data_IF_953741480101
#
_entry.id   IF_953741480101
#
_cell.length_a   1.000
_cell.length_b   1.000
_cell.length_c   1.000
_cell.angle_alpha   90.00
_cell.angle_beta   90.00
_cell.angle_gamma   90.00
#
_symmetry.space_group_name_H-M   'P 1'
#
loop_
_entity.id
_entity.type
_entity.pdbx_description
1 polymer ?
#
# COMPACT_ATOMS: atom_id res chain seq x y z
N UNK A 1 -3.01 -11.44 4.40
CA UNK A 1 -4.10 -11.66 4.96
C UNK A 1 -4.33 -10.24 5.61
N UNK A 2 -5.87 -9.57 5.34
CA UNK A 2 -6.40 -8.58 6.42
C UNK A 2 -7.29 -9.05 6.84
N UNK A 3 -7.44 -8.70 8.17
CA UNK A 3 -7.93 -9.50 9.37
C UNK A 3 -8.67 -8.20 10.42
N UNK A 4 -9.51 -8.30 11.61
CA UNK A 4 -9.70 -7.38 12.40
C UNK A 4 -10.80 -6.32 12.34
N UNK A 5 -11.71 -6.92 11.57
CA UNK A 5 -12.68 -5.85 10.79
C UNK A 5 -14.19 -6.58 11.02
N UNK A 6 -15.29 -6.61 11.03
CA UNK A 6 -16.32 -7.13 10.64
C UNK A 6 -17.49 -6.62 11.09
N UNK A 7 -18.90 -6.72 10.79
CA UNK A 7 -20.08 -5.97 11.12
C UNK A 7 -20.18 -6.25 12.00
N UNK A 8 -20.53 -5.28 13.07
CA UNK A 8 -21.27 -5.29 14.38
C UNK A 8 -22.31 -5.45 14.68
N UNK A 9 -23.29 -5.40 13.52
CA UNK A 9 -24.60 -6.18 13.83
C UNK A 9 -24.57 -7.83 13.81
N UNK A 10 -23.95 -8.31 13.57
CA UNK A 10 -23.56 -9.54 13.30
C UNK A 10 -24.08 -10.08 15.16
N UNK A 11 -24.27 -11.64 14.48
CA UNK A 11 -24.27 -12.50 16.40
C UNK A 11 -23.34 -12.37 17.17
N UNK A 12 -23.79 -12.34 18.84
CA UNK A 12 -22.94 -12.45 19.51
C UNK A 12 -21.44 -13.32 19.47
N UNK A 13 -22.21 -14.58 18.95
CA UNK A 13 -21.80 -16.23 18.92
C UNK A 13 -20.69 -15.96 17.38
N UNK A 14 -21.03 -15.23 16.35
CA UNK A 14 -20.07 -15.24 15.41
C UNK A 14 -19.36 -14.01 15.90
N UNK A 15 -19.27 -13.01 16.19
CA UNK A 15 -18.28 -11.97 16.79
C UNK A 15 -17.02 -12.69 17.36
N UNK A 16 -17.68 -13.74 18.82
CA UNK A 16 -16.89 -14.10 19.37
C UNK A 16 -15.79 -15.44 18.52
N UNK A 17 -16.37 -15.67 17.31
CA UNK A 17 -15.70 -17.13 16.70
C UNK A 17 -14.50 -15.85 15.47
N UNK A 18 -15.25 -14.76 15.21
CA UNK A 18 -14.41 -14.41 14.29
C UNK A 18 -13.07 -13.88 15.31
N UNK A 19 -13.44 -13.20 16.78
CA UNK A 19 -12.23 -12.90 17.22
C UNK A 19 -11.21 -14.12 17.52
N UNK A 20 -11.83 -15.10 17.80
CA UNK A 20 -11.30 -16.37 18.05
C UNK A 20 -10.13 -16.79 17.34
N UNK A 21 -10.70 -17.04 16.08
CA UNK A 21 -10.14 -17.35 14.91
C UNK A 21 -9.16 -16.52 14.49
N UNK A 22 -9.20 -15.57 14.90
CA UNK A 22 -7.66 -13.91 14.60
C UNK A 22 -6.96 -14.60 15.86
N UNK A 23 -7.57 -14.46 16.80
CA UNK A 23 -6.19 -14.70 18.11
C UNK A 23 -5.64 -16.25 18.16
N UNK A 24 -6.16 -16.56 17.87
CA UNK A 24 -5.01 -18.31 17.06
C UNK A 24 -4.29 -17.75 16.17
N UNK A 25 -4.61 -16.89 14.95
CA UNK A 25 -3.92 -16.76 13.87
C UNK A 25 -2.69 -15.91 15.12
N UNK A 26 -2.90 -14.82 15.19
CA UNK A 26 -2.13 -13.89 16.29
C UNK A 26 -0.95 -14.44 17.12
N UNK A 27 -1.71 -15.47 18.14
CA UNK A 27 -1.24 -16.26 18.92
C UNK A 27 0.12 -17.89 18.27
N UNK A 28 -0.58 -18.03 17.05
CA UNK A 28 0.72 -19.09 16.70
C UNK A 28 1.82 -17.77 15.68
N UNK A 29 1.53 -16.78 15.04
CA UNK A 29 2.79 -15.63 14.89
C UNK A 29 3.48 -15.57 15.69
N UNK A 30 3.09 -15.08 17.03
CA UNK A 30 3.96 -14.70 18.22
C UNK A 30 4.76 -15.76 19.12
N UNK A 31 3.97 -17.00 18.94
CA UNK A 31 5.46 -17.97 19.56
C UNK A 31 6.18 -18.67 18.19
N UNK A 32 6.01 -18.12 17.10
CA UNK A 32 7.00 -18.48 16.01
C UNK A 32 6.68 -20.30 16.01
N UNK A 33 7.82 -20.91 15.03
CA UNK A 33 7.74 -22.11 14.50
C UNK A 33 8.87 -22.90 15.11
N UNK A 34 8.49 -24.44 14.78
CA UNK A 34 9.78 -25.07 15.46
C UNK A 34 10.35 -24.99 17.30
N UNK A 35 11.49 -25.89 17.31
CA UNK A 35 11.79 -25.74 18.93
C UNK A 35 12.48 -24.57 19.52
N UNK A 36 13.14 -23.77 18.13
CA UNK A 36 13.60 -22.29 18.37
C UNK A 36 13.37 -20.79 18.02
N UNK A 37 11.39 -21.18 18.17
CA UNK A 37 10.49 -20.33 18.20
C UNK A 37 10.73 -19.33 16.99
N UNK A 38 11.42 -19.88 15.68
CA UNK A 38 11.53 -19.00 14.92
C UNK A 38 10.21 -17.97 13.89
N UNK A 39 10.96 -16.83 13.24
CA UNK A 39 9.44 -15.89 13.42
C UNK A 39 9.28 -16.70 12.05
N UNK A 40 7.86 -16.81 12.16
CA UNK A 40 6.87 -16.71 10.81
C UNK A 40 6.39 -15.65 10.33
N UNK A 41 7.06 -15.46 8.93
CA UNK A 41 7.19 -14.05 8.16
C UNK A 41 5.94 -13.73 7.25
N UNK A 42 5.86 -15.26 6.46
CA UNK A 42 4.49 -15.48 5.50
C UNK A 42 3.56 -16.33 6.42
N UNK A 43 2.37 -16.15 5.61
CA UNK A 43 1.89 -15.35 5.09
C UNK A 43 1.58 -13.27 6.14
N UNK A 44 1.81 -12.26 5.30
CA UNK A 44 1.67 -11.20 6.10
C UNK A 44 0.60 -11.00 6.73
N UNK A 45 0.19 -10.40 8.26
CA UNK A 45 -0.73 -9.95 8.49
C UNK A 45 -0.75 -8.54 8.52
N UNK A 46 -2.20 -8.20 8.26
CA UNK A 46 -2.81 -6.84 8.39
C UNK A 46 -3.92 -6.61 8.87
N UNK A 47 -3.85 -6.27 9.96
CA UNK A 47 -4.71 -5.86 11.21
C UNK A 47 -5.92 -4.41 10.83
N UNK A 48 -7.27 -4.60 10.00
CA UNK A 48 -8.05 -2.98 9.54
C UNK A 48 -8.47 -2.89 10.95
N UNK A 49 -7.87 -1.63 11.64
CA UNK A 49 -8.13 -1.20 12.86
C UNK A 49 -9.50 0.09 12.28
N UNK A 50 -10.73 -0.22 12.91
CA UNK A 50 -11.98 0.20 13.10
C UNK A 50 -11.92 0.89 14.43
N UNK A 51 -11.35 2.66 14.70
CA UNK A 51 -11.49 3.21 15.78
C UNK A 51 -13.21 2.71 16.62
N UNK A 52 -14.21 2.72 15.96
CA UNK A 52 -15.13 2.71 16.56
C UNK A 52 -15.69 1.58 16.73
N UNK A 53 -15.35 0.61 15.93
CA UNK A 53 -15.51 -1.08 16.34
C UNK A 53 -14.60 -1.72 17.59
N UNK A 54 -13.34 -0.93 17.88
CA UNK A 54 -12.83 -1.36 18.51
C UNK A 54 -13.31 -0.34 20.51
N UNK A 55 -14.18 0.17 19.60
CA UNK A 55 -14.74 1.04 21.26
C UNK A 55 -15.29 0.68 21.54
N UNK A 56 -16.31 -0.04 21.00
CA UNK A 56 -18.01 -0.83 20.84
C UNK A 56 -17.90 -1.81 21.09
N UNK A 57 -17.28 -2.82 20.64
CA UNK A 57 -17.45 -4.23 20.83
C UNK A 57 -16.04 -4.90 21.38
N UNK A 58 -16.54 -5.53 22.60
CA UNK A 58 -15.80 -6.13 23.44
C UNK A 58 -14.85 -7.08 22.76
N UNK A 59 -15.03 -8.21 22.22
CA UNK A 59 -14.38 -9.32 21.52
C UNK A 59 -13.38 -8.04 20.30
N UNK A 60 -13.54 -7.12 19.56
CA UNK A 60 -12.79 -6.20 18.81
C UNK A 60 -11.65 -5.89 19.86
N UNK A 61 -11.70 -5.00 20.79
CA UNK A 61 -11.19 -4.89 21.93
C UNK A 61 -10.10 -5.31 21.85
N UNK A 62 -10.50 -6.95 22.61
CA UNK A 62 -9.85 -7.88 23.37
C UNK A 62 -8.68 -8.22 22.17
N UNK A 63 -9.27 -8.36 20.42
CA UNK A 63 -8.45 -8.56 19.64
C UNK A 63 -7.06 -7.47 19.35
N UNK A 64 -7.73 -6.79 19.17
CA UNK A 64 -7.20 -5.33 19.23
C UNK A 64 -5.90 -5.43 20.03
N UNK A 65 -6.21 -5.72 21.34
CA UNK A 65 -4.71 -6.13 22.20
C UNK A 65 -4.04 -7.13 22.10
N UNK A 66 -4.70 -8.40 21.47
CA UNK A 66 -3.95 -9.42 21.41
C UNK A 66 -2.45 -8.64 20.08
N UNK A 67 -3.29 -8.64 18.95
CA UNK A 67 -2.60 -7.59 18.06
C UNK A 67 -1.40 -6.97 18.61
N UNK A 68 -1.61 -6.07 19.65
CA UNK A 68 -0.46 -5.01 20.16
C UNK A 68 0.34 -5.91 20.61
N UNK A 69 -0.18 -6.97 21.41
CA UNK A 69 0.86 -7.94 22.15
C UNK A 69 1.87 -8.68 20.86
N UNK A 70 1.15 -9.17 20.13
CA UNK A 70 1.42 -9.74 18.97
C UNK A 70 2.94 -8.87 17.87
N UNK A 71 2.89 -7.52 17.88
CA UNK A 71 3.75 -6.66 16.79
C UNK A 71 4.49 -6.40 17.92
N UNK A 72 4.59 -5.92 19.53
CA UNK A 72 5.61 -5.79 20.53
C UNK A 72 6.40 -6.78 20.54
N UNK A 73 5.95 -7.86 20.06
CA UNK A 73 6.98 -9.47 20.03
C UNK A 73 7.82 -9.61 18.59
N UNK A 74 6.92 -9.88 17.24
CA UNK A 74 7.90 -9.54 15.99
C UNK A 74 7.28 -9.45 14.95
N UNK A 75 6.91 -7.61 15.41
CA UNK A 75 6.91 -6.52 14.41
C UNK A 75 5.27 -6.96 13.82
N UNK A 76 4.59 -7.78 13.11
CA UNK A 76 3.46 -8.22 13.13
C UNK A 76 2.18 -7.68 13.96
N UNK A 77 0.76 -7.87 12.93
CA UNK A 77 0.75 -7.22 12.05
C UNK A 77 1.41 -5.95 11.85
N UNK A 78 0.76 -5.76 10.53
CA UNK A 78 0.94 -4.51 10.03
C UNK A 78 -0.60 -3.89 10.09
N UNK A 79 -0.52 -2.45 10.58
CA UNK A 79 -1.81 -2.05 10.67
C UNK A 79 -2.35 -0.81 9.72
N UNK A 80 -3.32 -1.14 9.52
CA UNK A 80 -4.72 -0.53 8.57
C UNK A 80 -5.53 0.61 8.94
N UNK A 81 -5.46 2.00 9.27
CA UNK A 81 -6.77 2.44 9.45
C UNK A 81 -7.55 2.63 8.99
N UNK A 82 -8.40 1.97 9.21
CA UNK A 82 -10.13 2.45 8.26
C UNK A 82 -11.01 3.24 8.12
N UNK A 83 -10.78 3.87 9.90
CA UNK A 83 -11.56 5.10 10.68
C UNK A 83 -10.63 6.18 10.92
N UNK A 84 -9.71 6.34 10.27
CA UNK A 84 -9.29 7.87 10.05
C UNK A 84 -9.58 8.87 9.37
N UNK A 85 -9.50 9.80 10.24
CA UNK A 85 -10.05 11.35 9.28
C UNK A 85 -9.45 11.93 7.93
N UNK A 86 -8.39 11.12 8.03
CA UNK A 86 -7.61 11.44 6.48
C UNK A 86 -7.44 10.28 6.13
N UNK A 87 -6.94 10.19 4.71
CA UNK A 87 -6.76 9.55 3.52
C UNK A 87 -7.17 8.69 2.87
N UNK A 88 -6.76 8.12 1.64
CA UNK A 88 -8.00 7.29 0.69
C UNK A 88 -8.78 6.55 0.84
N UNK A 89 -7.71 5.55 1.92
CA UNK A 89 -8.68 4.66 2.72
C UNK A 89 -9.83 4.25 3.16
N UNK A 90 -9.67 5.21 4.47
CA UNK A 90 -10.39 5.70 5.38
C UNK A 90 -11.34 6.51 4.78
N UNK A 91 -11.17 6.70 3.55
CA UNK A 91 -12.47 8.04 3.02
C UNK A 91 -13.00 6.78 2.18
N UNK A 92 -12.71 5.99 1.34
CA UNK A 92 -13.14 5.03 0.83
C UNK A 92 -14.15 4.19 1.71
N UNK A 93 -13.74 3.89 2.88
CA UNK A 93 -14.59 3.10 3.90
C UNK A 93 -15.61 3.72 3.99
N UNK A 94 -15.36 5.06 4.30
CA UNK A 94 -16.70 5.65 5.47
C UNK A 94 -17.73 6.25 3.86
N UNK A 95 -17.41 6.60 2.96
CA UNK A 95 -18.87 6.96 2.12
C UNK A 95 -18.96 5.84 1.13
N UNK A 96 -18.22 4.30 1.16
CA UNK A 96 -18.49 3.51 -0.41
C UNK A 96 -18.31 2.27 0.90
N UNK A 97 -18.05 1.87 1.62
CA UNK A 97 -18.17 0.64 2.52
C UNK A 97 -16.74 -0.07 2.26
N UNK A 98 -16.23 0.61 0.97
CA UNK A 98 -14.87 -0.30 0.45
C UNK A 98 -13.87 -0.37 0.85
N UNK A 99 -12.55 -1.39 1.32
CA UNK A 99 -11.66 -1.40 2.01
C UNK A 99 -10.55 -1.96 0.98
N UNK A 100 -9.57 -0.97 0.68
CA UNK A 100 -8.94 -1.37 -0.17
C UNK A 100 -7.18 -1.54 0.69
N UNK A 101 -7.11 -3.06 0.72
CA UNK A 101 -5.84 -3.65 1.57
C UNK A 101 -4.72 -3.59 0.74
N UNK A 102 -3.55 -3.20 1.57
CA UNK A 102 -2.01 -2.87 0.99
C UNK A 102 -1.87 -4.10 0.39
N UNK A 103 -1.13 -4.53 -0.59
CA UNK A 103 -0.27 -4.98 -1.14
C UNK A 103 0.76 -5.64 -0.49
N UNK A 104 1.48 -6.55 -0.29
CA UNK A 104 3.10 -7.41 0.46
C UNK A 104 3.75 -6.36 1.22
N UNK A 105 4.20 -5.42 0.78
CA UNK A 105 5.33 -4.16 1.33
C UNK A 105 4.50 -3.09 1.96
N UNK A 106 3.17 -2.73 2.16
CA UNK A 106 2.64 -1.53 2.17
C UNK A 106 2.26 -0.58 1.13
N UNK A 107 2.43 -1.19 -0.37
CA UNK A 107 2.13 -0.40 -1.48
C UNK A 107 0.32 -1.01 -1.63
N UNK A 108 -0.36 -0.04 -2.20
CA UNK A 108 -1.56 0.14 -2.12
C UNK A 108 -2.02 0.19 -3.84
N UNK A 109 -2.98 -0.39 -4.01
CA UNK A 109 -3.25 -0.07 -5.30
C UNK A 109 -4.38 1.24 -5.69
N UNK A 110 -4.03 2.04 -6.13
CA UNK A 110 -4.95 3.37 -6.92
C UNK A 110 -6.06 2.84 -6.80
N UNK A 111 -7.28 3.55 -6.41
CA UNK A 111 -8.56 3.20 -6.13
C UNK A 111 -9.19 3.55 -7.74
N UNK A 112 -9.74 2.76 -7.86
CA UNK A 112 -10.23 2.37 -9.58
C UNK A 112 -11.69 1.95 -9.57
N UNK A 113 -12.82 3.02 -10.31
CA UNK A 113 -14.34 2.75 -10.43
C UNK A 113 -14.40 1.50 -11.76
N UNK A 114 -14.80 0.32 -12.17
CA UNK A 114 -15.01 -0.10 -13.28
C UNK A 114 -16.09 1.34 -14.39
N UNK A 115 -15.74 1.78 -15.10
CA UNK A 115 -16.68 2.80 -15.75
C UNK A 115 -18.30 1.90 -16.44
N UNK A 116 -18.53 0.90 -16.33
CA UNK A 116 -19.26 -0.14 -17.11
C UNK A 116 -20.74 -0.19 -15.55
N UNK A 117 -19.79 -0.45 -14.45
CA UNK A 117 -20.41 -0.76 -13.55
C UNK A 117 -20.55 0.40 -12.27
N UNK A 118 -19.52 1.51 -12.35
CA UNK A 118 -19.36 2.55 -11.63
C UNK A 118 -19.32 1.66 -10.11
N UNK A 119 -18.81 0.77 -10.06
CA UNK A 119 -18.12 0.17 -8.78
C UNK A 119 -16.59 -0.13 -8.33
N UNK A 120 -16.05 0.17 -7.22
CA UNK A 120 -14.55 -0.08 -6.71
C UNK A 120 -14.30 -1.36 -7.23
N UNK A 121 -13.05 -1.89 -7.84
CA UNK A 121 -12.63 -2.44 -8.03
C UNK A 121 -11.30 -3.03 -7.06
N UNK A 122 -11.62 -4.51 -6.21
CA UNK A 122 -10.87 -4.23 -5.00
C UNK A 122 -9.83 -5.51 -4.91
N UNK A 123 -10.48 -6.34 -5.90
CA UNK A 123 -10.13 -7.88 -5.93
C UNK A 123 -10.00 -8.19 -7.38
N UNK A 124 -8.73 -8.57 -7.83
CA UNK A 124 -8.26 -9.30 -8.82
C UNK A 124 -7.55 -8.11 -9.71
N UNK A 125 -7.22 -7.21 -9.29
CA UNK A 125 -6.15 -6.09 -10.06
C UNK A 125 -4.79 -6.25 -9.11
N UNK A 126 -3.94 -6.39 -9.64
CA UNK A 126 -2.13 -5.63 -9.51
C UNK A 126 -1.29 -4.87 -9.13
N UNK A 127 -0.52 -4.94 -8.46
CA UNK A 127 0.85 -3.32 -8.99
C UNK A 127 2.36 -4.38 -9.88
N UNK A 128 1.93 -3.82 -11.43
CA UNK A 128 2.98 -3.93 -12.70
C UNK A 128 4.45 -3.65 -11.62
N UNK A 129 4.28 -2.93 -11.23
CA UNK A 129 5.53 -2.56 -10.82
C UNK A 129 6.06 -1.32 -9.96
N UNK A 130 7.27 -1.51 -9.06
CA UNK A 130 7.72 -0.46 -7.79
C UNK A 130 8.87 0.16 -8.34
N UNK A 131 8.85 1.36 -8.48
CA UNK A 131 10.46 2.05 -8.27
C UNK A 131 10.21 2.81 -6.92
N UNK A 132 12.00 2.65 -6.11
CA UNK A 132 11.91 3.27 -4.77
C UNK A 132 12.79 4.87 -5.34
N UNK A 133 12.22 5.42 -4.56
CA UNK A 133 13.68 6.79 -4.17
C UNK A 133 14.05 7.02 -3.38
N UNK A 134 15.40 7.06 -3.44
CA UNK A 134 16.15 7.10 -2.50
C UNK A 134 16.71 8.65 -1.58
N UNK A 135 15.95 9.26 -1.26
CA UNK A 135 15.52 10.60 -0.29
C UNK A 135 16.75 11.08 -0.18
N UNK A 136 17.68 10.43 0.82
CA UNK A 136 18.70 10.73 1.33
C UNK A 136 19.61 10.90 0.54
N UNK A 137 20.00 9.87 -0.48
CA UNK A 137 21.18 9.82 -1.40
C UNK A 137 20.69 11.20 -2.47
N UNK A 138 19.30 11.75 -3.13
CA UNK A 138 19.33 12.32 -3.59
C UNK A 138 19.69 14.12 -2.88
N UNK A 139 19.44 14.32 -1.49
CA UNK A 139 19.83 15.28 -0.64
C UNK A 139 21.14 15.35 -0.99
N UNK A 140 21.84 14.03 -0.41
CA UNK A 140 23.41 14.27 -0.05
C UNK A 140 24.30 14.31 -1.93
N UNK A 141 23.74 13.82 -3.12
CA UNK A 141 23.49 14.45 -4.75
C UNK A 141 23.69 15.94 -4.70
N UNK A 142 22.79 16.70 -4.02
CA UNK A 142 22.57 18.29 -4.05
C UNK A 142 23.52 18.76 -3.62
N UNK A 143 23.67 18.54 -1.78
CA UNK A 143 24.60 18.72 -1.31
C UNK A 143 26.10 19.44 -1.61
N UNK A 144 26.24 17.69 -2.61
CA UNK A 144 27.74 18.00 -2.85
C UNK A 144 27.78 18.44 -4.55
N UNK A 145 27.12 18.14 -5.46
CA UNK A 145 26.78 19.23 -6.45
C UNK A 145 26.79 20.84 -6.46
N UNK A 146 25.97 20.66 -5.49
CA UNK A 146 25.50 22.61 -5.45
C UNK A 146 25.41 23.17 -3.94
N UNK A 147 26.41 23.07 -3.08
CA UNK A 147 26.57 23.18 -1.60
C UNK A 147 25.91 24.62 -1.42
N UNK A 148 25.66 25.80 -2.38
CA UNK A 148 25.55 26.82 -2.50
C UNK A 148 23.49 27.01 -2.02
N UNK A 149 23.20 26.20 -3.01
CA UNK A 149 21.46 26.27 -3.26
C UNK A 149 21.21 24.71 -3.10
N UNK A 150 21.58 23.76 -2.44
CA UNK A 150 21.24 22.50 -2.35
C UNK A 150 19.76 21.99 -2.60
N UNK A 151 19.15 23.13 -1.46
CA UNK A 151 17.92 23.28 -1.46
C UNK A 151 16.67 22.93 -2.22
N UNK A 152 17.04 24.10 -2.97
CA UNK A 152 16.01 24.20 -4.11
C UNK A 152 17.25 23.27 -5.25
N UNK A 153 18.04 22.70 -5.48
CA UNK A 153 18.96 21.34 -6.72
C UNK A 153 18.06 20.27 -6.34
N UNK A 154 17.52 20.09 -4.82
CA UNK A 154 17.30 18.91 -4.45
C UNK A 154 15.90 18.74 -5.23
N UNK A 155 14.89 19.76 -5.16
CA UNK A 155 13.74 19.52 -5.68
C UNK A 155 13.44 19.37 -7.05
N UNK A 156 14.45 19.95 -8.16
CA UNK A 156 14.74 19.85 -9.61
C UNK A 156 15.06 18.61 -9.42
N UNK A 157 15.71 18.16 -8.87
CA UNK A 157 16.56 16.32 -8.74
C UNK A 157 15.46 15.57 -8.53
N UNK A 158 14.37 15.89 -7.65
CA UNK A 158 13.35 15.29 -7.30
C UNK A 158 12.47 15.00 -8.81
N UNK A 159 12.33 15.85 -9.42
CA UNK A 159 11.35 16.40 -10.41
C UNK A 159 12.13 15.44 -11.82
N UNK A 160 13.50 15.37 -11.72
CA UNK A 160 13.93 14.73 -12.94
C UNK A 160 13.92 12.96 -12.65
N UNK A 161 14.35 12.86 -11.34
CA UNK A 161 13.98 11.34 -11.28
C UNK A 161 12.53 10.82 -11.10
N UNK A 162 11.91 11.66 -10.53
CA UNK A 162 10.36 11.25 -10.92
C UNK A 162 9.76 11.10 -12.18
N UNK A 163 10.28 11.63 -12.99
CA UNK A 163 10.38 11.79 -15.07
C UNK A 163 10.93 10.37 -15.05
N UNK A 164 11.78 9.83 -14.94
CA UNK A 164 12.83 8.89 -15.10
C UNK A 164 11.71 7.82 -14.82
N UNK A 165 11.25 7.81 -13.82
CA UNK A 165 10.41 6.58 -13.00
C UNK A 165 9.19 6.49 -14.04
N UNK A 166 8.30 7.37 -14.38
CA UNK A 166 7.27 7.93 -14.80
C UNK A 166 7.82 6.80 -16.10
N UNK A 167 8.35 7.29 -17.32
CA UNK A 167 8.86 6.91 -18.38
C UNK A 167 8.97 5.35 -18.38
N UNK A 168 9.73 4.64 -17.07
CA UNK A 168 9.79 3.72 -17.27
C UNK A 168 8.84 2.36 -17.01
N UNK A 169 7.97 3.44 -15.98
CA UNK A 169 6.98 2.74 -15.89
C UNK A 169 5.83 2.60 -16.89
N UNK A 170 5.95 3.76 -17.71
CA UNK A 170 4.95 3.41 -19.27
C UNK A 170 5.63 2.51 -19.91
N UNK A 171 6.72 2.32 -20.25
CA UNK A 171 7.50 1.69 -21.20
C UNK A 171 7.46 0.20 -20.34
N UNK A 172 6.85 -0.26 -18.95
CA UNK A 172 6.60 -1.88 -18.42
C UNK A 172 5.00 -1.73 -18.51
N UNK A 173 4.34 -0.29 -18.84
CA UNK A 173 2.71 -0.58 -19.14
C UNK A 173 2.87 -1.32 -20.83
N UNK A 174 3.30 -0.78 -21.69
CA UNK A 174 3.01 -1.14 -22.85
C UNK A 174 4.14 -2.85 -22.96
N UNK A 175 4.57 -2.94 -22.32
CA UNK A 175 5.40 -3.79 -22.34
C UNK A 175 4.69 -5.24 -21.93
N UNK A 176 3.84 -5.24 -20.72
CA UNK A 176 2.70 -5.81 -20.06
C UNK A 176 1.49 -5.96 -21.10
N UNK A 177 1.04 -4.52 -21.57
CA UNK A 177 0.05 -4.79 -22.77
C UNK A 177 0.18 -5.32 -23.90
N UNK A 178 1.39 -5.58 -24.19
CA UNK A 178 1.76 -6.28 -25.66
C UNK A 178 2.04 -7.93 -25.72
N UNK A 179 2.20 -8.35 -24.27
CA UNK A 179 1.72 -9.69 -23.97
C UNK A 179 0.65 -10.96 -24.22
N UNK A 180 1.43 -11.91 -24.72
CA UNK A 180 -0.14 -13.04 -25.01
C UNK A 180 -0.93 -13.05 -23.70
N UNK A 181 -1.79 -13.13 -23.35
CA UNK A 181 -2.52 -13.74 -22.03
C UNK A 181 -2.07 -15.39 -21.82
N UNK A 182 -2.00 -16.02 -23.02
CA UNK A 182 -0.93 -16.87 -22.10
C UNK A 182 0.36 -17.22 -21.52
N UNK A 183 1.04 -16.31 -21.72
CA UNK A 183 2.53 -15.74 -20.60
C UNK A 183 1.65 -15.90 -19.12
N UNK A 184 0.88 -15.77 -18.79
CA UNK A 184 -0.02 -15.84 -17.56
C UNK A 184 -1.33 -16.32 -17.13
N UNK A 185 -1.80 -17.43 -17.85
CA UNK A 185 -3.07 -17.78 -17.49
C UNK A 185 -3.93 -18.05 -16.75
N UNK A 186 -3.74 -18.16 -15.51
CA UNK A 186 -4.22 -18.10 -13.88
C UNK A 186 -4.82 -16.67 -13.95
N UNK A 187 -4.18 -15.66 -14.15
CA UNK A 187 -4.22 -14.34 -14.21
C UNK A 187 -5.28 -13.46 -15.46
N UNK A 188 -4.93 -13.86 -16.51
CA UNK A 188 -5.98 -13.53 -17.86
C UNK A 188 -6.60 -14.01 -18.60
N UNK A 189 -6.79 -15.96 -18.27
CA UNK A 189 -7.49 -16.88 -19.13
C UNK A 189 -8.36 -17.65 -18.01
N UNK A 190 -8.39 -17.61 -17.00
CA UNK A 190 -8.47 -18.21 -15.82
C UNK A 190 -9.71 -17.63 -14.86
N UNK A 191 -9.40 -16.35 -14.75
CA UNK A 191 -10.50 -15.22 -14.14
C UNK A 191 -9.95 -14.89 -13.12
N UNK A 192 -8.06 -15.26 -13.07
CA UNK A 192 -7.83 -14.66 -11.67
C UNK A 192 -7.15 -13.06 -11.73
N UNK A 193 -7.34 -12.37 -12.59
CA UNK A 193 -7.22 -11.14 -12.59
C UNK A 193 -9.27 -10.65 -12.93
N UNK A 194 -9.43 -9.38 -12.76
CA UNK A 194 -10.85 -8.95 -13.22
C UNK A 194 -11.03 -8.89 -14.71
N UNK A 195 -11.65 -9.23 -15.29
CA UNK A 195 -11.78 -8.90 -16.22
C UNK A 195 -11.04 -10.26 -17.35
N UNK A 196 -10.25 -11.16 -16.99
CA UNK A 196 -8.93 -11.85 -16.98
C UNK A 196 -9.43 -12.94 -17.46
N UNK A 197 -10.28 -13.38 -18.45
CA UNK A 197 -11.02 -13.97 -19.40
C UNK A 197 -11.05 -14.02 -20.92
N UNK A 198 -9.79 -13.98 -20.91
CA UNK A 198 -9.46 -13.66 -22.06
C UNK A 198 -9.25 -15.06 -23.23
N UNK A 199 -9.05 -15.02 -24.49
CA UNK A 199 -8.39 -16.40 -24.84
C UNK A 199 -6.87 -15.93 -24.83
N UNK A 200 -6.10 -17.43 -24.77
CA UNK A 200 -4.46 -17.95 -24.36
C UNK A 200 -3.98 -16.66 -25.80
N UNK A 201 -4.43 -16.74 -26.98
CA UNK A 201 -3.74 -15.83 -28.06
C UNK A 201 -3.93 -14.23 -28.02
N UNK A 202 -4.78 -13.69 -27.29
CA UNK A 202 -5.12 -12.36 -27.26
C UNK A 202 -3.89 -11.95 -26.78
N UNK A 203 -3.60 -10.32 -26.66
CA UNK A 203 -3.29 -9.68 -25.91
C UNK A 203 -3.78 -9.13 -24.42
N UNK A 204 -2.64 -9.37 -23.76
CA UNK A 204 -2.92 -8.87 -22.67
C UNK A 204 -4.14 -7.56 -22.68
N UNK A 205 -3.62 -6.67 -23.21
CA UNK A 205 -4.35 -5.21 -24.05
C UNK A 205 -4.73 -4.09 -22.60
N UNK A 206 -6.07 -3.87 -23.02
CA UNK A 206 -6.85 -3.10 -21.99
C UNK A 206 -6.90 -3.67 -20.37
N UNK A 207 -6.62 -4.80 -20.07
CA UNK A 207 -6.64 -5.52 -18.43
C UNK A 207 -5.49 -4.91 -17.97
N UNK A 208 -4.35 -3.82 -18.58
CA UNK A 208 -3.33 -3.34 -17.95
C UNK A 208 -3.86 -1.87 -17.08
N UNK A 209 -4.93 -1.13 -17.77
CA UNK A 209 -5.72 -0.14 -17.23
C UNK A 209 -5.79 -0.38 -16.19
N UNK A 210 -6.46 -0.42 -15.34
CA UNK A 210 -7.15 -0.98 -14.22
C UNK A 210 -5.58 -1.64 -13.07
N UNK A 211 -4.91 -2.12 -13.79
CA UNK A 211 -3.53 -2.26 -12.72
C UNK A 211 -2.35 -0.90 -12.35
N UNK A 212 -2.13 -1.19 -11.37
CA UNK A 212 -1.05 0.09 -10.66
C UNK A 212 0.04 -0.28 -10.93
N UNK A 213 1.00 0.94 -11.27
CA UNK A 213 2.59 0.76 -10.75
C UNK A 213 2.40 1.92 -9.54
N UNK A 214 3.60 1.64 -8.91
CA UNK A 214 3.85 2.32 -7.90
C UNK A 214 5.42 3.17 -7.81
N UNK A 215 5.37 4.43 -7.30
CA UNK A 215 6.24 5.15 -6.78
C UNK A 215 6.51 5.02 -5.54
N UNK A 216 7.76 4.28 -5.24
CA UNK A 216 8.14 3.84 -3.33
C UNK A 216 8.71 5.28 -3.45
N UNK A 217 9.29 5.21 -2.19
CA UNK A 217 9.77 6.20 -1.14
C UNK A 217 10.54 5.09 -0.26
N UNK A 218 11.70 5.83 0.26
CA UNK A 218 12.81 5.02 1.44
C UNK A 218 13.70 6.14 2.50
N UNK A 219 13.96 6.00 3.14
CA UNK A 219 14.67 6.49 4.50
C UNK A 219 13.98 7.86 4.67
N UNK A 220 13.01 8.16 4.99
CA UNK A 220 12.13 9.79 5.26
C UNK A 220 12.97 9.60 6.41
N UNK A 221 13.30 9.56 7.04
CA UNK A 221 13.67 9.54 8.67
C UNK A 221 15.26 10.20 8.65
N UNK A 222 16.01 9.50 7.86
CA UNK A 222 17.29 10.05 7.62
C UNK A 222 17.34 11.07 6.35
N UNK A 223 16.40 11.30 5.87
CA UNK A 223 15.99 12.45 4.75
C UNK A 223 15.95 13.68 5.24
N UNK A 224 14.69 13.07 6.61
CA UNK A 224 14.68 14.37 7.57
C UNK A 224 15.70 15.15 8.26
N UNK A 225 16.61 14.14 8.61
CA UNK A 225 17.86 14.41 9.40
C UNK A 225 19.04 15.32 8.94
N UNK A 226 18.86 14.78 7.52
CA UNK A 226 19.54 15.52 6.51
C UNK A 226 19.31 16.83 6.35
N UNK A 227 18.21 17.29 6.35
CA UNK A 227 17.35 18.38 5.61
C UNK A 227 17.50 19.66 7.08
N UNK A 228 17.24 18.33 8.28
CA UNK A 228 16.97 19.45 9.15
C UNK A 228 17.81 20.10 10.44
N UNK A 229 18.72 18.77 10.51
CA UNK A 229 19.31 18.33 11.55
C UNK A 229 18.44 17.35 12.87
N UNK A 230 17.12 17.38 12.75
CA UNK A 230 16.50 16.77 13.28
C UNK A 230 15.50 15.42 13.12
N UNK A 231 15.31 14.38 13.78
CA UNK A 231 14.63 13.33 13.20
C UNK A 231 13.16 13.70 12.79
N UNK A 232 12.70 12.57 12.29
CA UNK A 232 11.15 13.23 11.89
C UNK A 232 10.18 13.23 12.90
N UNK A 233 10.57 12.71 14.36
CA UNK A 233 9.37 12.67 15.16
C UNK A 233 10.15 14.26 16.19
N UNK A 234 11.38 14.85 15.82
CA UNK A 234 11.89 15.71 16.31
C UNK A 234 11.22 16.91 15.44
N UNK A 235 11.11 16.66 14.26
CA UNK A 235 10.93 17.90 13.32
C UNK A 235 8.77 18.11 13.36
N UNK A 236 8.48 16.97 14.16
CA UNK A 236 6.80 16.91 14.26
C UNK A 236 6.47 16.53 12.52
N UNK A 237 7.31 15.51 11.91
CA UNK A 237 7.51 15.27 10.75
C UNK A 237 7.20 16.43 9.94
N UNK A 238 7.26 17.43 9.76
CA UNK A 238 7.30 18.48 8.87
C UNK A 238 7.84 18.38 7.06
N UNK A 239 8.57 17.84 7.56
CA UNK A 239 9.87 17.77 5.78
C UNK A 239 8.86 16.71 5.43
N UNK A 240 8.89 15.60 6.04
CA UNK A 240 7.96 14.49 5.72
C UNK A 240 7.01 14.59 4.73
N UNK A 241 5.93 15.50 5.83
CA UNK A 241 4.82 15.57 5.15
C UNK A 241 4.92 16.45 3.37
N UNK A 242 6.13 17.82 3.89
CA UNK A 242 6.28 17.95 2.62
C UNK A 242 6.68 17.32 1.15
N UNK A 243 7.45 16.51 1.24
CA UNK A 243 7.55 15.70 0.52
C UNK A 243 7.06 15.24 -0.21
N UNK A 244 5.60 14.01 1.11
CA UNK A 244 4.39 13.71 0.54
C UNK A 244 4.05 14.50 -0.46
N UNK A 245 3.26 15.58 0.26
CA UNK A 245 2.79 16.36 -0.39
C UNK A 245 3.06 16.89 -1.82
N UNK A 246 3.98 17.03 -2.10
CA UNK A 246 4.83 17.27 -3.13
C UNK A 246 4.84 15.67 -4.15
N UNK A 247 4.84 15.36 -3.71
CA UNK A 247 4.77 13.45 -4.53
C UNK A 247 3.19 13.41 -4.94
N UNK A 248 2.90 13.51 -3.69
CA UNK A 248 1.14 13.40 -4.41
C UNK A 248 0.61 14.16 -5.29
N UNK A 249 0.98 15.51 -5.12
CA UNK A 249 0.81 16.49 -6.45
C UNK A 249 1.03 16.24 -7.85
N UNK A 250 2.64 15.67 -7.94
CA UNK A 250 2.67 15.13 -9.58
C UNK A 250 2.27 14.12 -9.76
N UNK A 251 2.06 13.10 -8.70
CA UNK A 251 1.73 11.95 -9.16
C UNK A 251 0.12 12.07 -9.85
N UNK A 252 -0.49 12.90 -9.07
CA UNK A 252 -1.84 13.17 -9.77
C UNK A 252 -1.76 14.02 -11.02
N UNK A 253 -0.97 14.53 -11.40
CA UNK A 253 -0.41 15.30 -12.58
C UNK A 253 -0.23 14.22 -13.19
N UNK A 254 0.73 13.85 -13.19
CA UNK A 254 0.65 12.50 -13.98
C UNK A 254 0.05 10.98 -14.51
N UNK A 255 -1.20 11.36 -13.37
CA UNK A 255 -2.29 10.51 -13.96
C UNK A 255 -3.39 10.96 -14.72
N UNK A 256 -3.13 12.32 -14.39
CA UNK A 256 -4.11 13.06 -15.49
C UNK A 256 -3.61 12.96 -16.83
N UNK A 257 -2.32 13.25 -17.23
CA UNK A 257 -1.54 13.12 -18.70
C UNK A 257 -1.82 11.72 -19.29
N UNK A 258 -1.19 10.84 -18.68
CA UNK A 258 -1.35 9.56 -19.00
C UNK A 258 -2.09 9.02 -19.21
N UNK A 259 -3.14 8.86 -18.20
CA UNK A 259 -4.36 8.26 -18.03
C UNK A 259 -4.31 6.62 -17.27
N UNK A 260 -3.36 6.65 -16.73
CA UNK A 260 -2.46 5.51 -15.91
C UNK A 260 -3.13 5.40 -14.43
N UNK A 261 -2.58 4.59 -13.62
CA UNK A 261 -3.00 4.54 -11.89
C UNK A 261 -1.42 4.30 -11.36
N UNK A 262 -1.48 5.39 -10.85
CA UNK A 262 -0.03 5.27 -9.83
C UNK A 262 -0.44 5.59 -8.51
#
# INVERSE_FOLDING_TARGET
>A
ISFGQWDISLPEEDKRLLALINSVMLRVRRNGHGKDHKPVVFPKLVYLYDKNQVQNDLHSAGLFDEAVKTSSTCMYPDYLSISSEYGTVSRLFREEGVITSPMGCRAYLSPWKDPETGKYVTIGRCNIGAVSLNIPLMIKVAMTEHPLDWREKFWDLLDDRLQVIRDFLKKRYDVIRNQRCSSNPLAFTQGGFYKGTKDPDDRVGDLVDYMTASFGITALDDATYLWTGKRMIEDNSAFAVQVLRYLQQKLNEFKAEDHYLY
#
